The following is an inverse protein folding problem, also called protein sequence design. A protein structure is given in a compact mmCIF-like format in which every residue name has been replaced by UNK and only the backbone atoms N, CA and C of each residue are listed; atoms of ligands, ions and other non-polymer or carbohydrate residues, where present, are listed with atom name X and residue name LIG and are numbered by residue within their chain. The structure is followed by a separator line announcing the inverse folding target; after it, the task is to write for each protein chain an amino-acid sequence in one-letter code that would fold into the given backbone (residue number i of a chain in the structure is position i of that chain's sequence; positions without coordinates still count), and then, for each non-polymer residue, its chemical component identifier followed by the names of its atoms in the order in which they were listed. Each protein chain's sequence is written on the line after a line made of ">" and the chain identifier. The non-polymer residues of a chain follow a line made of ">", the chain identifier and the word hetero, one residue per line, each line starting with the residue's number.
data_IF_324218104122
#
_entry.id   IF_324218104122
#
_cell.length_a   1.000
_cell.length_b   1.000
_cell.length_c   1.000
_cell.angle_alpha   90.00
_cell.angle_beta   90.00
_cell.angle_gamma   90.00
#
_symmetry.space_group_name_H-M   'P 1'
#
loop_
_entity.id
_entity.type
_entity.pdbx_description
1 polymer ?
#
# COMPACT_ATOMS: atom_id res chain seq x y z
N UNK A 1 10.53 37.85 -5.97
CA UNK A 1 9.13 38.10 -5.25
C UNK A 1 8.02 37.57 -6.08
N UNK A 2 7.99 38.06 -7.36
CA UNK A 2 6.95 36.73 -8.34
C UNK A 2 7.12 35.99 -8.20
N UNK A 3 8.32 34.90 -8.35
CA UNK A 3 8.12 33.32 -8.26
C UNK A 3 7.17 32.45 -6.72
N UNK A 4 8.02 33.01 -5.94
CA UNK A 4 7.32 33.24 -4.73
C UNK A 4 5.88 32.89 -4.77
N UNK A 5 5.28 34.33 -5.17
CA UNK A 5 3.88 34.38 -5.27
C UNK A 5 3.22 33.38 -6.11
N UNK A 6 3.77 33.46 -7.22
CA UNK A 6 3.03 32.32 -8.05
C UNK A 6 3.44 30.56 -7.41
N UNK A 7 4.12 30.07 -6.46
CA UNK A 7 4.43 28.98 -6.06
C UNK A 7 3.64 28.98 -5.15
N UNK A 8 3.31 30.35 -3.97
CA UNK A 8 2.35 30.38 -3.36
C UNK A 8 0.42 30.18 -3.29
N UNK A 9 0.30 30.57 -4.44
CA UNK A 9 -0.99 30.78 -4.91
C UNK A 9 -1.09 29.30 -5.85
N UNK A 10 -0.07 28.75 -5.95
CA UNK A 10 -0.19 27.36 -6.78
C UNK A 10 -0.73 26.27 -5.76
N UNK A 11 -0.01 26.57 -4.53
CA UNK A 11 0.07 25.90 -2.74
C UNK A 11 -1.67 26.63 -2.78
N UNK A 12 -1.95 27.96 -2.56
CA UNK A 12 -3.07 27.62 -2.00
C UNK A 12 -3.99 26.97 -2.91
N UNK A 13 -4.35 27.01 -4.55
CA UNK A 13 -4.90 26.42 -5.29
C UNK A 13 -5.37 25.01 -5.18
N UNK A 14 -4.24 24.00 -4.85
CA UNK A 14 -4.15 22.82 -4.70
C UNK A 14 -4.69 22.25 -3.04
N UNK A 15 -5.05 23.32 -2.00
CA UNK A 15 -5.14 22.68 -0.55
C UNK A 15 -7.00 22.29 -0.79
N UNK A 16 -6.88 21.20 0.07
CA UNK A 16 -8.36 21.02 0.32
C UNK A 16 -9.52 21.72 0.82
N UNK A 17 -10.54 21.73 0.61
CA UNK A 17 -12.00 22.62 0.46
C UNK A 17 -11.75 22.78 2.15
N UNK A 18 -11.71 22.49 2.75
CA UNK A 18 -11.83 21.74 3.98
C UNK A 18 -10.65 21.22 4.61
N UNK A 19 -9.46 21.80 4.84
CA UNK A 19 -8.30 21.46 5.46
C UNK A 19 -8.10 21.33 6.85
N UNK A 20 -7.72 20.12 7.40
CA UNK A 20 -6.90 20.33 8.61
C UNK A 20 -5.56 21.62 8.70
N UNK A 21 -6.57 21.99 9.78
CA UNK A 21 -5.31 23.25 10.59
C UNK A 21 -4.98 23.32 12.01
N UNK A 22 -4.32 24.10 12.37
CA UNK A 22 -3.61 24.47 14.12
C UNK A 22 -3.07 25.53 13.62
N UNK A 23 -2.65 26.03 15.19
CA UNK A 23 -1.57 26.96 15.57
C UNK A 23 -0.85 26.31 16.68
N UNK A 24 -1.15 25.01 17.33
CA UNK A 24 -0.24 24.75 17.92
C UNK A 24 -0.76 22.74 17.94
N UNK A 25 0.23 22.34 17.60
CA UNK A 25 0.13 20.57 17.70
C UNK A 25 -0.11 19.95 18.52
N UNK A 26 -0.32 20.75 19.66
CA UNK A 26 -1.06 19.64 21.43
C UNK A 26 -2.20 20.18 21.48
N UNK A 27 -2.80 20.77 21.06
CA UNK A 27 -3.87 21.08 20.97
C UNK A 27 -5.03 20.29 19.49
N UNK A 28 -4.41 19.86 18.94
CA UNK A 28 -5.26 18.72 18.26
C UNK A 28 -5.25 19.37 16.52
N UNK A 29 -6.03 18.65 15.89
CA UNK A 29 -6.08 19.34 14.47
C UNK A 29 -7.87 19.62 14.62
N UNK A 30 -8.07 21.21 13.76
CA UNK A 30 -9.11 21.42 13.88
C UNK A 30 -9.27 21.66 11.83
N UNK A 31 -10.88 20.81 11.45
CA UNK A 31 -11.21 20.67 10.29
C UNK A 31 -11.82 22.51 10.18
N UNK A 32 -11.22 23.40 9.20
CA UNK A 32 -11.73 24.41 8.56
C UNK A 32 -12.21 24.95 7.61
N UNK A 33 -12.84 25.88 6.73
CA UNK A 33 -12.96 26.41 4.70
C UNK A 33 -11.48 26.75 4.68
N UNK A 34 -11.41 26.75 3.47
CA UNK A 34 -9.99 26.85 3.16
C UNK A 34 -9.43 28.28 3.21
N UNK A 35 -10.36 29.14 2.89
CA UNK A 35 -10.81 30.75 3.12
C UNK A 35 -9.74 31.32 4.74
N UNK A 36 -10.22 30.47 5.75
CA UNK A 36 -9.52 30.56 7.00
C UNK A 36 -8.35 29.98 7.60
N UNK A 37 -8.48 28.70 7.04
CA UNK A 37 -7.36 27.48 6.95
C UNK A 37 -5.95 28.19 7.09
N UNK A 38 -6.13 29.07 5.91
CA UNK A 38 -4.74 29.29 5.16
C UNK A 38 -4.14 30.66 6.42
N UNK A 39 -5.23 31.35 7.41
CA UNK A 39 -4.25 31.72 8.36
C UNK A 39 -3.63 30.96 9.57
N UNK A 40 -3.90 29.95 9.61
CA UNK A 40 -3.14 29.00 11.06
C UNK A 40 -2.07 28.55 10.12
N UNK A 41 -1.05 28.82 11.54
CA UNK A 41 0.82 28.22 11.24
C UNK A 41 0.53 27.03 10.53
N UNK A 42 -0.03 25.88 10.55
CA UNK A 42 0.12 24.36 10.20
C UNK A 42 -1.44 24.65 9.33
N UNK A 43 -0.92 23.55 8.64
CA UNK A 43 -2.35 23.24 7.36
C UNK A 43 -1.64 21.98 7.09
N UNK A 44 -2.91 21.58 6.36
CA UNK A 44 -3.42 20.35 5.67
C UNK A 44 -3.27 20.38 3.74
N UNK A 45 -1.96 20.22 3.68
CA UNK A 45 -1.52 20.45 1.89
C UNK A 45 -2.38 19.70 1.37
N UNK A 46 -2.52 18.10 1.41
CA UNK A 46 -2.86 17.72 0.25
C UNK A 46 -4.81 17.03 0.57
N UNK A 47 -4.94 16.34 0.08
CA UNK A 47 -6.39 15.82 0.41
C UNK A 47 -6.53 14.47 0.95
N UNK A 48 -7.00 14.07 1.60
CA UNK A 48 -6.89 12.22 2.49
C UNK A 48 -6.91 11.74 0.74
N UNK A 49 -7.74 11.43 -0.28
CA UNK A 49 -7.56 11.10 -1.25
C UNK A 49 -6.70 11.34 -2.62
N UNK A 50 -6.21 12.25 -2.72
CA UNK A 50 -5.04 12.38 -3.62
C UNK A 50 -3.83 13.19 -2.86
N UNK A 51 -2.90 12.99 -3.34
CA UNK A 51 -1.24 13.87 -2.92
C UNK A 51 -0.93 14.42 -3.90
N UNK A 52 -0.71 15.82 -3.47
CA UNK A 52 -0.31 16.46 -4.89
C UNK A 52 1.28 16.66 -4.54
N UNK A 53 1.77 16.50 -3.21
CA UNK A 53 3.10 17.48 -2.68
C UNK A 53 3.90 15.72 -2.09
N UNK A 54 4.97 15.40 -2.55
CA UNK A 54 5.81 14.37 -1.63
C UNK A 54 6.59 15.83 -0.46
N UNK A 55 5.87 15.46 0.59
CA UNK A 55 6.65 16.62 1.94
C UNK A 55 7.57 15.79 2.81
N UNK A 56 9.14 16.63 2.86
CA UNK A 56 9.56 15.86 3.97
C UNK A 56 9.66 16.65 5.37
N UNK A 57 10.18 16.37 6.04
CA UNK A 57 9.85 17.32 7.35
C UNK A 57 11.75 16.97 7.78
N UNK A 58 12.51 17.91 7.87
CA UNK A 58 14.09 18.48 8.15
C UNK A 58 14.22 18.96 9.47
N UNK A 59 14.75 17.67 9.86
CA UNK A 59 14.87 18.01 11.76
C UNK A 59 16.57 18.51 12.05
N UNK A 60 17.19 19.25 11.18
CA UNK A 60 18.27 19.47 11.04
C UNK A 60 18.08 21.22 10.82
N UNK A 61 18.89 21.86 11.27
CA UNK A 61 19.26 23.45 11.16
C UNK A 61 19.58 23.67 9.55
N UNK A 62 19.33 24.86 9.01
CA UNK A 62 20.24 24.86 7.57
C UNK A 62 20.00 24.54 6.49
N UNK A 63 18.67 23.72 6.43
CA UNK A 63 18.24 23.20 5.27
C UNK A 63 18.41 23.80 3.94
N UNK A 64 18.17 24.99 4.23
CA UNK A 64 18.18 25.63 2.82
C UNK A 64 19.97 25.54 2.08
N UNK A 65 20.73 26.20 2.93
CA UNK A 65 22.02 25.98 2.59
C UNK A 65 22.75 24.92 2.20
N UNK A 66 22.37 23.31 2.65
CA UNK A 66 22.61 22.46 2.65
C UNK A 66 22.46 22.08 1.22
N UNK A 67 21.40 22.38 0.55
CA UNK A 67 20.26 21.82 -0.25
C UNK A 67 20.88 22.85 -1.58
N UNK A 68 21.44 23.70 -1.41
CA UNK A 68 21.69 24.98 -2.36
C UNK A 68 23.38 24.73 -2.89
N UNK A 69 24.07 24.03 -2.11
CA UNK A 69 25.49 24.37 -1.85
C UNK A 69 26.02 22.54 -1.74
N UNK A 70 25.31 21.99 -1.20
CA UNK A 70 26.05 20.41 -1.16
C UNK A 70 25.21 19.17 -1.73
N UNK A 71 23.99 19.94 -1.98
CA UNK A 71 23.00 18.39 -2.76
C UNK A 71 23.13 18.27 -4.35
N UNK A 72 24.31 18.79 -4.52
CA UNK A 72 24.32 18.75 -6.10
C UNK A 72 24.03 17.07 -6.74
N UNK A 73 22.89 17.23 -7.58
CA UNK A 73 22.38 16.74 -8.20
C UNK A 73 21.79 15.60 -7.93
N UNK A 74 21.19 16.19 -6.82
CA UNK A 74 19.69 15.72 -6.01
C UNK A 74 19.07 16.82 -6.47
N UNK A 75 17.52 15.97 -6.85
CA UNK A 75 16.03 17.08 -7.15
C UNK A 75 15.85 18.08 -5.77
N UNK A 76 15.77 19.72 -6.81
CA UNK A 76 15.25 20.67 -5.89
C UNK A 76 13.81 20.38 -5.33
N UNK A 77 14.11 20.78 -3.88
CA UNK A 77 12.24 20.73 -3.84
C UNK A 77 11.53 22.33 -4.65
N UNK A 78 10.28 22.39 -4.77
CA UNK A 78 10.10 23.37 -5.20
C UNK A 78 9.57 24.54 -3.98
N UNK A 79 9.15 23.81 -2.90
CA UNK A 79 9.13 25.04 -1.66
C UNK A 79 9.98 24.58 -0.50
N UNK A 80 10.59 25.49 0.20
CA UNK A 80 11.47 25.20 1.36
C UNK A 80 10.73 25.69 2.41
N UNK A 81 9.98 25.41 3.62
CA UNK A 81 9.69 25.96 4.75
C UNK A 81 9.80 26.38 5.76
N UNK A 82 11.13 27.01 6.15
CA UNK A 82 11.84 26.98 7.52
C UNK A 82 11.08 27.83 8.80
N UNK A 83 11.31 26.85 10.22
CA UNK A 83 11.10 27.88 11.24
C UNK A 83 12.47 28.51 11.69
N UNK A 84 11.81 30.24 11.79
CA UNK A 84 12.82 31.62 11.93
C UNK A 84 14.00 31.69 12.82
N UNK A 85 13.62 30.38 13.74
CA UNK A 85 14.14 30.55 15.54
C UNK A 85 14.85 29.22 14.70
N UNK A 86 14.70 27.77 14.82
CA UNK A 86 15.77 26.86 14.62
C UNK A 86 15.89 26.09 13.53
N UNK A 87 15.54 26.73 12.55
CA UNK A 87 16.17 26.05 10.88
C UNK A 87 15.54 25.12 10.29
N UNK A 88 14.82 24.51 11.48
CA UNK A 88 13.95 23.05 10.88
C UNK A 88 12.85 23.23 9.76
N UNK A 89 12.72 22.35 8.68
CA UNK A 89 11.88 22.89 7.64
C UNK A 89 11.14 21.85 7.38
N UNK A 90 10.20 22.30 6.32
CA UNK A 90 9.32 21.40 5.55
C UNK A 90 9.72 21.33 4.39
N UNK A 91 10.27 20.45 3.63
CA UNK A 91 10.31 20.68 2.00
C UNK A 91 9.05 19.70 1.21
N UNK A 92 8.46 20.44 0.12
CA UNK A 92 7.94 19.98 -0.87
C UNK A 92 8.10 19.82 -2.38
N UNK A 93 7.60 18.56 -3.10
CA UNK A 93 8.36 18.53 -4.08
C UNK A 93 6.75 18.27 -4.96
N UNK A 94 6.84 19.08 -5.74
CA UNK A 94 5.27 19.77 -6.35
C UNK A 94 4.65 18.77 -7.04
N UNK A 95 4.14 17.95 -7.22
CA UNK A 95 3.59 16.75 -8.36
C UNK A 95 2.38 17.62 -9.49
N UNK A 96 3.20 17.48 -10.97
CA UNK A 96 2.44 17.74 -11.73
C UNK A 96 0.54 17.29 -12.29
N UNK A 97 0.84 15.87 -12.07
CA UNK A 97 -0.16 15.15 -11.59
C UNK A 97 -0.42 13.96 -10.42
N UNK A 98 -1.63 14.62 -9.78
CA UNK A 98 -1.55 13.55 -8.31
C UNK A 98 -1.92 12.59 -7.79
N UNK A 99 -1.03 11.84 -6.94
CA UNK A 99 -1.06 10.72 -6.77
C UNK A 99 -2.72 9.99 -5.61
N UNK A 100 -3.66 9.60 -6.82
CA UNK A 100 -5.38 9.46 -5.68
C UNK A 100 -4.91 8.15 -5.18
N UNK A 101 -5.67 7.84 -4.15
CA UNK A 101 -5.74 6.58 -2.70
C UNK A 101 -7.02 6.70 -3.07
N UNK A 102 -7.66 6.15 -4.01
CA UNK A 102 -8.95 6.32 -4.11
C UNK A 102 -9.24 4.93 -4.65
N UNK A 103 -10.73 4.24 -3.95
CA UNK A 103 -10.87 2.41 -4.98
C UNK A 103 -10.75 2.83 -6.27
N UNK A 104 -10.93 3.72 -6.85
CA UNK A 104 -10.81 4.06 -9.02
C UNK A 104 -9.12 4.11 -8.68
N UNK A 105 -8.40 4.00 -8.11
CA UNK A 105 -7.23 4.58 -8.04
C UNK A 105 -6.32 3.04 -8.91
N UNK A 106 -5.07 2.75 -9.57
CA UNK A 106 -4.08 2.46 -9.75
C UNK A 106 -3.12 1.75 -8.98
N UNK A 107 -3.03 1.00 -8.05
CA UNK A 107 -2.07 0.83 -6.65
C UNK A 107 -0.70 1.28 -7.84
N UNK A 108 -0.39 0.77 -8.95
CA UNK A 108 0.93 0.87 -9.40
C UNK A 108 1.58 2.67 -9.27
N UNK A 109 1.11 3.87 -9.68
CA UNK A 109 1.78 4.83 -9.02
C UNK A 109 1.64 5.44 -7.53
N UNK A 110 0.83 4.47 -6.61
CA UNK A 110 0.40 4.73 -5.16
C UNK A 110 2.09 4.14 -4.80
N UNK A 111 2.54 2.77 -5.40
CA UNK A 111 3.98 2.45 -5.03
C UNK A 111 4.72 2.97 -5.47
N UNK A 112 4.59 3.72 -6.47
CA UNK A 112 5.61 4.30 -7.20
C UNK A 112 6.21 5.78 -6.57
N UNK A 113 5.04 6.42 -6.24
CA UNK A 113 5.38 7.58 -5.33
C UNK A 113 5.67 7.32 -4.21
N UNK A 114 5.14 5.97 -3.41
CA UNK A 114 6.02 5.47 -2.48
C UNK A 114 7.39 5.45 -1.99
N UNK A 115 7.94 4.45 -3.50
CA UNK A 115 9.70 4.27 -3.52
C UNK A 115 9.94 5.76 -3.67
N UNK A 116 9.72 6.62 -4.52
CA UNK A 116 10.22 8.01 -4.85
C UNK A 116 10.40 8.69 -3.89
N UNK A 117 9.26 9.09 -2.46
CA UNK A 117 9.68 9.39 -1.67
C UNK A 117 10.29 8.90 -0.31
N UNK A 118 10.10 7.67 -0.43
CA UNK A 118 11.35 6.97 0.80
C UNK A 118 13.14 6.89 0.21
N UNK A 119 12.99 7.43 -1.06
CA UNK A 119 14.28 7.84 -1.77
C UNK A 119 14.92 9.02 -1.19
N UNK A 120 13.91 9.70 -1.66
CA UNK A 120 13.98 11.25 -1.33
C UNK A 120 14.27 11.24 0.31
N UNK A 121 13.31 11.08 1.23
CA UNK A 121 13.55 11.10 2.37
C UNK A 121 15.05 10.33 3.09
N UNK A 122 15.37 9.18 2.27
CA UNK A 122 16.66 9.03 2.95
C UNK A 122 18.42 9.66 2.31
N UNK A 123 17.57 10.60 1.00
CA UNK A 123 18.59 11.31 0.52
C UNK A 123 18.99 12.81 1.52
N UNK A 124 17.96 13.05 1.61
CA UNK A 124 17.37 14.66 2.59
C UNK A 124 17.62 13.90 4.35
N UNK A 125 17.92 12.89 4.14
CA UNK A 125 17.93 12.50 5.77
C UNK A 125 16.93 12.78 7.05
N UNK A 126 15.43 12.86 5.68
CA UNK A 126 14.17 13.57 6.61
C UNK A 126 13.41 12.51 7.46
N UNK A 127 12.70 12.77 8.39
CA UNK A 127 12.06 12.12 9.11
C UNK A 127 11.12 10.92 8.84
N UNK A 128 11.75 10.02 8.88
CA UNK A 128 10.78 8.24 7.78
C UNK A 128 9.32 8.33 8.55
N UNK A 129 9.17 8.95 9.91
CA UNK A 129 7.91 8.84 10.70
C UNK A 129 6.86 9.81 10.30
N UNK A 130 7.42 11.04 9.95
CA UNK A 130 6.24 11.78 9.27
C UNK A 130 5.47 11.44 8.59
N UNK A 131 4.41 11.47 8.56
CA UNK A 131 3.14 10.94 7.79
C UNK A 131 3.09 12.21 6.51
N UNK A 132 3.19 13.20 6.41
CA UNK A 132 2.52 14.33 5.75
C UNK A 132 1.64 14.99 5.93
N UNK A 133 0.58 14.28 6.84
CA UNK A 133 -0.53 14.92 6.96
C UNK A 133 -1.09 16.82 7.25
N UNK A 134 -0.24 16.78 7.91
CA UNK A 134 -0.02 18.98 8.48
C UNK A 134 1.70 19.39 8.23
N UNK A 135 0.97 20.28 7.61
CA UNK A 135 2.50 20.71 7.42
C UNK A 135 2.47 22.29 7.75
N UNK A 136 4.30 23.24 7.85
CA UNK A 136 3.76 24.43 8.46
C UNK A 136 3.68 24.93 6.78
N UNK A 137 2.87 25.91 7.10
CA UNK A 137 1.94 26.35 6.21
C UNK A 137 3.02 27.84 5.46
N UNK A 138 3.30 27.16 4.13
CA UNK A 138 4.68 28.48 3.01
C UNK A 138 3.56 29.45 2.93
N UNK A 139 2.36 29.49 3.51
CA UNK A 139 1.56 31.28 3.36
C UNK A 139 1.53 32.20 4.69
N UNK A 140 1.53 31.53 6.05
CA UNK A 140 1.85 31.74 7.07
C UNK A 140 3.04 32.55 7.17
N UNK A 141 2.85 34.06 8.00
CA UNK A 141 4.36 34.42 8.28
C UNK A 141 5.18 34.18 9.46
N UNK A 142 4.71 33.49 10.11
CA UNK A 142 5.99 32.43 11.07
C UNK A 142 6.80 31.91 10.38
N UNK A 143 6.16 31.47 9.21
CA UNK A 143 7.35 30.65 8.62
C UNK A 143 7.89 31.15 7.57
N UNK A 144 9.75 30.60 7.46
CA UNK A 144 10.08 31.49 5.63
C UNK A 144 10.02 30.50 4.86
N UNK A 145 9.43 30.97 3.85
CA UNK A 145 9.19 29.88 2.81
C UNK A 145 10.05 30.36 1.90
N UNK A 146 10.78 29.89 0.99
CA UNK A 146 11.56 29.62 -0.37
C UNK A 146 11.22 29.11 -1.34
N UNK A 147 11.24 29.45 -2.74
CA UNK A 147 10.59 29.20 -3.63
C UNK A 147 12.12 28.66 -4.25
N UNK A 148 12.25 27.09 -4.69
CA UNK A 148 13.65 26.51 -5.32
C UNK A 148 13.51 26.35 -6.67
N UNK A 149 11.64 25.66 -6.94
CA UNK A 149 11.54 25.16 -8.40
C UNK A 149 10.44 25.51 -8.35
N UNK A 150 9.81 27.06 -9.78
CA UNK A 150 8.54 26.77 -9.79
C UNK A 150 7.79 26.03 -11.00
N UNK A 151 8.68 25.12 -11.20
CA UNK A 151 8.04 24.03 -12.67
C UNK A 151 7.77 22.76 -11.57
N UNK A 152 6.33 22.18 -11.73
CA UNK A 152 6.05 20.88 -10.76
C UNK A 152 6.89 19.42 -11.75
N UNK A 153 6.81 19.00 -10.63
CA UNK A 153 7.75 17.71 -11.50
C UNK A 153 6.55 16.43 -11.57
N UNK A 154 6.80 15.98 -12.79
CA UNK A 154 6.18 14.81 -13.15
C UNK A 154 6.76 13.67 -12.12
N UNK A 155 6.29 12.02 -11.79
CA UNK A 155 6.26 11.55 -11.13
C UNK A 155 7.95 10.65 -11.75
N UNK A 156 7.70 10.61 -12.63
CA UNK A 156 9.01 9.67 -13.57
C UNK A 156 10.08 10.74 -13.67
N UNK A 157 9.90 12.45 -13.89
CA UNK A 157 11.12 12.70 -13.99
C UNK A 157 11.52 13.03 -12.30
N UNK A 158 11.10 12.75 -11.19
CA UNK A 158 11.57 12.16 -10.22
C UNK A 158 12.47 11.24 -9.69
N UNK A 159 11.64 10.30 -10.17
CA UNK A 159 12.52 8.88 -10.31
C UNK A 159 13.81 8.42 -11.20
N UNK A 160 13.70 9.54 -12.43
CA UNK A 160 15.06 9.37 -12.95
C UNK A 160 15.48 10.01 -12.34
N UNK A 161 15.63 10.88 -12.15
CA UNK A 161 17.28 11.43 -11.46
C UNK A 161 17.26 10.88 -9.47
N UNK A 162 16.86 9.28 -9.42
CA UNK A 162 16.84 8.95 -8.42
C UNK A 162 17.60 7.66 -8.34
N UNK A 163 18.16 6.84 -8.03
CA UNK A 163 18.77 5.77 -7.87
C UNK A 163 17.93 5.05 -6.95
N UNK A 164 16.88 4.30 -7.57
CA UNK A 164 15.65 3.43 -6.45
C UNK A 164 16.04 1.96 -7.29
N UNK A 165 15.89 1.23 -5.69
CA UNK A 165 15.91 -0.19 -6.36
C UNK A 165 14.29 -0.35 -6.92
N UNK A 166 14.10 -0.84 -7.86
CA UNK A 166 12.22 -1.05 -8.06
C UNK A 166 12.43 -3.11 -7.46
N UNK A 167 13.49 -3.33 -7.33
CA UNK A 167 12.86 -5.03 -6.78
C UNK A 167 12.84 -4.82 -5.72
N UNK A 168 13.30 -3.73 -4.43
CA UNK A 168 13.17 -3.53 -3.11
C UNK A 168 11.46 -2.80 -3.18
N UNK A 169 11.42 -1.55 -3.84
CA UNK A 169 10.09 -1.19 -3.93
C UNK A 169 8.73 -1.85 -4.06
N UNK A 170 9.19 -3.18 -4.57
CA UNK A 170 7.80 -3.43 -4.96
C UNK A 170 7.69 -4.76 -4.53
N UNK A 171 8.51 -5.25 -3.80
CA UNK A 171 8.49 -5.82 -1.98
C UNK A 171 6.70 -5.36 -1.15
N UNK A 172 6.45 -6.27 -0.51
CA UNK A 172 4.85 -6.03 0.14
C UNK A 172 5.42 -4.92 1.42
N UNK A 173 5.32 -3.82 1.67
CA UNK A 173 5.69 -2.97 3.08
C UNK A 173 5.25 -4.13 4.12
N UNK A 174 6.14 -3.85 4.97
CA UNK A 174 6.03 -4.72 6.64
C UNK A 174 4.96 -3.30 7.23
N UNK A 175 4.39 -3.92 8.78
CA UNK A 175 3.72 -3.42 9.38
C UNK A 175 3.93 -2.10 9.86
N UNK A 176 5.54 -2.40 10.83
CA UNK A 176 5.85 -1.39 11.33
C UNK A 176 6.85 -0.58 10.18
N UNK A 177 6.66 -0.78 9.18
CA UNK A 177 7.18 0.31 7.45
C UNK A 177 6.25 0.85 6.88
N UNK A 178 4.57 1.10 7.67
CA UNK A 178 3.38 1.38 6.82
C UNK A 178 3.37 2.81 7.61
N UNK A 179 4.07 3.68 6.74
CA UNK A 179 4.60 5.66 6.64
C UNK A 179 3.80 6.15 5.72
N UNK A 180 3.01 7.28 6.04
CA UNK A 180 2.89 7.86 4.85
C UNK A 180 2.13 7.07 3.51
N UNK A 181 2.51 7.16 2.40
CA UNK A 181 1.63 6.24 1.26
C UNK A 181 1.89 4.67 1.32
N UNK A 182 2.76 4.16 2.34
CA UNK A 182 2.98 3.00 2.57
C UNK A 182 1.66 2.32 3.21
N UNK A 183 1.05 3.46 4.03
CA UNK A 183 -0.24 2.95 5.19
C UNK A 183 -0.83 1.82 3.75
N UNK A 184 -1.29 2.67 2.56
CA UNK A 184 -2.26 2.25 1.91
C UNK A 184 -1.49 1.02 1.11
N UNK A 185 -0.46 0.99 0.50
CA UNK A 185 0.16 -0.33 0.11
C UNK A 185 0.01 -1.68 1.01
N UNK A 186 0.42 -1.26 2.34
CA UNK A 186 0.43 -2.28 3.23
C UNK A 186 -0.98 -2.74 3.70
N UNK A 187 -1.83 -2.17 3.53
CA UNK A 187 -3.68 -2.81 3.91
C UNK A 187 -3.90 -3.24 2.63
N UNK A 188 -3.80 -2.18 1.39
CA UNK A 188 -3.78 -2.97 0.00
C UNK A 188 -3.66 -4.82 -0.05
N UNK A 189 -1.89 -4.27 -0.26
CA UNK A 189 -1.38 -5.78 -0.26
C UNK A 189 -1.38 -6.95 0.35
N UNK A 190 -2.04 -6.89 1.96
CA UNK A 190 -2.01 -7.65 3.02
C UNK A 190 -3.96 -8.18 2.68
N UNK A 191 -4.76 -7.24 2.99
CA UNK A 191 -5.69 -7.77 2.70
C UNK A 191 -6.23 -8.35 1.05
N UNK A 192 -5.68 -7.97 -0.22
CA UNK A 192 -5.85 -8.35 -1.54
C UNK A 192 -5.56 -10.00 -1.19
N UNK A 193 -4.44 -10.70 -0.95
CA UNK A 193 -3.92 -11.86 -0.98
C UNK A 193 -4.74 -12.87 0.06
N UNK A 194 -5.36 -12.11 1.43
CA UNK A 194 -6.70 -12.83 2.01
C UNK A 194 -7.95 -12.97 1.38
N UNK A 195 -8.36 -12.01 0.90
CA UNK A 195 -9.45 -11.84 0.06
C UNK A 195 -9.56 -12.59 -1.38
N UNK A 196 -8.52 -13.00 -1.99
CA UNK A 196 -8.35 -13.92 -2.87
C UNK A 196 -9.25 -14.99 -2.53
N UNK A 197 -9.23 -15.71 -1.32
CA UNK A 197 -9.62 -16.78 -0.76
C UNK A 197 -10.91 -16.66 -0.06
N UNK A 198 -10.61 -15.62 0.75
CA UNK A 198 -11.92 -15.90 1.42
C UNK A 198 -13.39 -15.46 0.90
N UNK A 199 -13.26 -14.86 -0.25
CA UNK A 199 -14.13 -14.43 -1.14
C UNK A 199 -15.25 -15.81 -1.72
N UNK A 200 -14.62 -16.87 -1.48
CA UNK A 200 -15.43 -18.21 -1.98
C UNK A 200 -16.60 -18.70 -0.92
N UNK A 201 -16.23 -18.28 0.79
CA UNK A 201 -17.15 -18.41 1.61
C UNK A 201 -18.08 -17.33 1.31
N UNK A 202 -18.56 -16.72 0.29
CA UNK A 202 -19.69 -15.68 -0.36
C UNK A 202 -20.48 -15.94 -1.37
N UNK A 203 -19.96 -17.35 -1.70
CA UNK A 203 -21.08 -17.78 -2.66
C UNK A 203 -22.40 -17.78 -2.26
N UNK A 204 -22.90 -17.40 -2.79
CA UNK A 204 -24.45 -17.45 -2.45
C UNK A 204 -24.80 -16.50 -1.39
N UNK A 205 -24.16 -15.30 -0.97
CA UNK A 205 -24.40 -14.50 -0.06
C UNK A 205 -24.45 -13.24 -0.75
N UNK A 206 -24.71 -12.09 -0.76
CA UNK A 206 -24.71 -10.97 -1.26
C UNK A 206 -23.40 -9.93 -1.00
N UNK A 207 -23.39 -8.98 -2.35
CA UNK A 207 -21.88 -8.11 -2.21
C UNK A 207 -21.80 -7.38 -0.80
N UNK A 208 -23.10 -6.49 -0.55
CA UNK A 208 -23.02 -5.99 0.79
C UNK A 208 -22.50 -6.96 2.42
N UNK A 209 -22.98 -8.15 2.11
CA UNK A 209 -22.14 -9.07 3.20
C UNK A 209 -20.61 -9.10 3.11
N UNK A 210 -20.00 -9.39 1.58
CA UNK A 210 -18.74 -9.61 1.42
C UNK A 210 -18.13 -8.16 1.39
N UNK A 211 -18.81 -6.59 0.96
CA UNK A 211 -17.98 -5.44 1.34
C UNK A 211 -17.55 -5.27 3.02
N UNK A 212 -18.93 -5.63 3.75
CA UNK A 212 -18.57 -5.59 4.97
C UNK A 212 -17.26 -6.01 5.86
N UNK A 213 -17.25 -7.20 5.33
CA UNK A 213 -16.08 -8.44 5.64
C UNK A 213 -14.97 -8.05 5.02
N UNK A 214 -14.89 -7.18 3.77
CA UNK A 214 -13.07 -6.84 3.54
C UNK A 214 -13.29 -5.32 4.39
N UNK A 215 -14.27 -4.90 4.56
CA UNK A 215 -14.31 -3.13 5.37
C UNK A 215 -13.46 -3.41 6.77
N UNK A 216 -13.92 -4.73 7.55
CA UNK A 216 -13.76 -5.44 8.59
C UNK A 216 -12.40 -5.03 8.79
N UNK A 217 -11.73 -6.47 8.01
CA UNK A 217 -10.31 -7.04 7.78
C UNK A 217 -9.38 -6.23 7.49
N UNK A 218 -10.00 -5.12 6.58
CA UNK A 218 -8.61 -3.83 6.14
C UNK A 218 -9.00 -2.90 7.58
N UNK A 219 -9.98 -2.76 8.17
CA UNK A 219 -9.79 -1.57 9.98
C UNK A 219 -8.66 -2.30 10.51
N UNK A 220 -8.86 -3.92 10.63
CA UNK A 220 -8.24 -4.85 11.43
C UNK A 220 -6.53 -4.53 11.29
N UNK A 221 -6.24 -4.55 10.03
CA UNK A 221 -5.20 -4.27 9.67
C UNK A 221 -4.59 -3.08 9.75
N UNK A 222 -5.27 -1.62 9.85
CA UNK A 222 -5.64 -0.43 10.50
C UNK A 222 -5.01 -0.36 11.46
N UNK A 223 -5.48 -0.97 12.35
CA UNK A 223 -5.24 -1.09 13.85
C UNK A 223 -4.07 -0.95 14.30
N UNK A 224 -3.02 -1.81 13.68
CA UNK A 224 -2.04 -2.62 13.81
C UNK A 224 -0.67 -1.25 13.27
N UNK A 225 -1.14 -0.65 12.32
CA UNK A 225 0.12 0.54 12.17
C UNK A 225 0.28 1.68 12.67
N UNK A 226 1.51 2.53 12.93
CA UNK A 226 1.76 3.59 13.79
C UNK A 226 0.83 4.54 13.54
N UNK A 227 0.48 4.82 12.55
CA UNK A 227 -0.79 6.23 12.71
C UNK A 227 -1.62 5.31 11.31
N UNK A 228 -2.75 5.06 11.97
CA UNK A 228 -4.28 4.46 11.37
C UNK A 228 -4.55 5.49 10.61
N UNK A 229 -4.98 5.34 9.56
CA UNK A 229 -5.82 6.19 8.12
C UNK A 229 -7.06 6.19 8.46
N UNK A 230 -8.00 6.89 8.09
CA UNK A 230 -9.35 7.34 8.37
C UNK A 230 -9.92 6.77 7.83
N UNK A 231 -11.41 6.00 8.22
CA UNK A 231 -12.24 4.89 7.85
C UNK A 231 -12.48 4.99 6.17
N UNK A 232 -12.83 7.03 5.93
CA UNK A 232 -12.78 6.81 4.33
C UNK A 232 -11.98 6.59 3.62
N UNK A 233 -11.00 6.27 3.68
CA UNK A 233 -9.36 5.85 3.52
C UNK A 233 -9.56 4.72 3.01
N UNK A 234 -9.84 3.76 4.40
CA UNK A 234 -9.89 2.42 4.35
C UNK A 234 -10.83 1.44 3.47
N UNK A 235 -12.52 2.27 3.70
CA UNK A 235 -13.23 2.23 3.18
C UNK A 235 -13.00 2.00 1.33
N UNK A 236 -12.21 3.09 0.87
CA UNK A 236 -12.03 2.65 -0.55
C UNK A 236 -10.91 1.89 -0.58
N UNK A 237 -10.35 1.90 -0.06
CA UNK A 237 -9.14 0.35 -0.37
C UNK A 237 -9.81 -0.72 -0.43
N UNK A 238 -11.10 -1.01 0.78
CA UNK A 238 -11.91 -2.35 0.92
C UNK A 238 -12.81 -2.44 -0.44
N UNK A 239 -13.33 -1.11 -0.77
CA UNK A 239 -14.69 -1.39 -2.05
C UNK A 239 -13.65 -1.71 -3.47
N UNK A 240 -12.17 -1.36 -3.38
CA UNK A 240 -11.34 -2.04 -4.24
C UNK A 240 -10.75 -3.29 -4.63
N UNK A 241 -10.80 -3.74 -3.50
CA UNK A 241 -10.38 -4.95 -3.17
C UNK A 241 -12.07 -5.83 -3.32
N UNK A 242 -12.86 -5.77 -2.90
CA UNK A 242 -14.05 -6.62 -2.13
C UNK A 242 -14.59 -6.51 -4.42
N UNK A 243 -14.75 -5.46 -4.51
CA UNK A 243 -14.97 -4.75 -6.20
C UNK A 243 -14.72 -6.05 -7.02
N UNK A 244 -13.07 -6.21 -7.31
CA UNK A 244 -12.15 -7.04 -7.89
C UNK A 244 -12.50 -8.47 -7.61
N UNK A 245 -12.18 -8.38 -6.51
CA UNK A 245 -12.43 -10.07 -6.13
C UNK A 245 -14.20 -10.75 -6.21
N UNK A 246 -14.80 -9.62 -6.16
CA UNK A 246 -16.45 -10.11 -6.09
C UNK A 246 -16.79 -10.34 -8.11
N UNK A 247 -16.50 -9.28 -9.01
CA UNK A 247 -16.24 -9.66 -10.27
C UNK A 247 -15.13 -11.34 -11.20
N UNK A 248 -14.36 -11.19 -10.52
CA UNK A 248 -13.44 -11.98 -10.59
C UNK A 248 -13.46 -13.61 -10.31
N UNK A 249 -14.38 -13.61 -9.38
CA UNK A 249 -14.79 -14.92 -8.56
C UNK A 249 -14.87 -16.33 -9.50
N UNK A 250 -15.97 -15.97 -10.26
CA UNK A 250 -16.63 -16.71 -11.16
C UNK A 250 -15.47 -17.15 -11.89
N UNK A 251 -14.96 -16.77 -12.74
CA UNK A 251 -13.82 -16.45 -13.96
C UNK A 251 -12.30 -17.37 -13.39
N UNK A 252 -11.89 -16.67 -12.01
CA UNK A 252 -11.20 -17.52 -11.13
C UNK A 252 -10.94 -18.76 -10.64
N UNK A 253 -12.22 -18.62 -10.38
CA UNK A 253 -12.88 -20.42 -9.94
C UNK A 253 -12.80 -21.24 -10.86
N UNK A 254 -13.30 -20.97 -12.08
CA UNK A 254 -13.21 -22.13 -13.67
C UNK A 254 -11.43 -21.99 -13.81
N UNK A 255 -10.85 -21.05 -14.27
CA UNK A 255 -9.02 -21.39 -14.02
C UNK A 255 -8.73 -21.95 -12.85
N UNK A 256 -8.72 -21.95 -12.11
CA UNK A 256 -8.20 -23.03 -10.46
C UNK A 256 -9.08 -24.54 -11.09
N UNK A 257 -10.25 -24.77 -11.27
CA UNK A 257 -10.65 -26.04 -11.95
C UNK A 257 -9.72 -26.59 -12.88
N UNK A 258 -9.51 -25.97 -13.93
CA UNK A 258 -9.31 -26.05 -15.09
C UNK A 258 -7.74 -26.49 -14.68
N UNK A 259 -6.40 -25.42 -13.76
CA UNK A 259 -5.38 -25.34 -13.05
C UNK A 259 -5.34 -26.96 -12.54
N UNK A 260 -6.38 -27.31 -11.63
CA UNK A 260 -6.20 -28.94 -11.13
C UNK A 260 -6.10 -29.64 -11.70
N UNK A 261 -7.25 -29.80 -12.82
CA UNK A 261 -7.55 -30.64 -13.82
C UNK A 261 -6.48 -31.77 -14.36
N UNK A 262 -5.35 -29.77 -15.07
CA UNK A 262 -4.49 -30.17 -15.81
C UNK A 262 -3.22 -30.61 -15.00
N UNK A 263 -2.86 -30.23 -13.63
CA UNK A 263 -1.75 -30.90 -12.88
C UNK A 263 -2.24 -32.26 -12.19
N UNK A 264 -3.79 -32.24 -12.30
CA UNK A 264 -4.17 -33.80 -11.44
C UNK A 264 -3.90 -34.77 -13.01
N UNK A 265 -4.01 -34.08 -13.77
CA UNK A 265 -3.48 -35.21 -15.22
C UNK A 265 -2.60 -35.34 -15.55
N UNK A 266 -1.51 -34.57 -15.27
CA UNK A 266 0.26 -34.69 -15.11
C UNK A 266 0.51 -35.48 -14.02
N UNK A 267 0.03 -34.95 -12.82
CA UNK A 267 0.77 -35.71 -11.92
C UNK A 267 0.66 -37.40 -11.82
N UNK A 268 -0.92 -37.86 -12.31
CA UNK A 268 -1.44 -38.75 -12.56
C UNK A 268 -0.54 -40.09 -13.52
N UNK A 269 -0.37 -39.24 -14.83
CA UNK A 269 0.62 -40.22 -15.60
C UNK A 269 2.23 -40.53 -15.27
N UNK A 270 2.47 -39.67 -14.25
CA UNK A 270 3.44 -39.97 -13.95
C UNK A 270 4.04 -40.88 -12.64
N UNK A 271 2.91 -40.51 -11.93
CA UNK A 271 2.39 -41.37 -10.37
C UNK A 271 2.04 -43.44 -10.75
N UNK A 272 2.93 -43.85 -10.19
CA UNK A 272 2.47 -45.37 -10.44
C UNK A 272 1.99 -45.64 -8.54
N UNK A 273 1.25 -46.31 -8.93
CA UNK A 273 0.81 -46.92 -7.32
C UNK A 273 1.39 -48.44 -7.37
N UNK A 274 2.36 -47.97 -6.05
CA UNK A 274 3.54 -48.93 -5.57
C UNK A 274 1.92 -50.12 -4.79
N UNK A 275 2.78 -51.22 -4.62
CA UNK A 275 1.90 -52.37 -3.80
C UNK A 275 1.73 -51.87 -2.32
N UNK A 276 0.59 -52.00 -2.01
CA UNK A 276 0.73 -51.46 -0.51
C UNK A 276 1.34 -52.47 0.81
N UNK A 277 2.07 -52.24 1.24
CA UNK A 277 2.87 -53.35 2.43
C UNK A 277 1.84 -53.75 3.48
N UNK A 278 1.85 -54.68 3.48
CA UNK A 278 1.22 -56.04 4.37
C UNK A 278 -0.23 -55.92 4.06
N UNK A 279 -0.55 -55.56 2.69
CA UNK A 279 -1.64 -56.09 1.97
C UNK A 279 -1.78 -57.19 1.33
N UNK A 280 -3.13 -58.07 1.37
CA UNK A 280 -2.75 -59.01 1.18
C UNK A 280 -2.39 -59.61 0.21
N UNK A 281 -2.93 -58.96 -1.15
CA UNK A 281 -1.85 -58.63 -2.00
C UNK A 281 -0.31 -58.62 -2.10
N UNK A 282 0.19 -57.92 -1.57
CA UNK A 282 1.37 -57.62 -1.03
C UNK A 282 1.85 -59.20 -0.29
N UNK A 283 1.25 -59.37 1.00
CA UNK A 283 1.81 -60.49 1.48
C UNK A 283 1.39 -61.93 1.39
N UNK A 284 0.66 -61.99 0.13
CA UNK A 284 0.40 -63.46 -0.59
C UNK A 284 0.03 -64.75 0.22
N UNK A 285 -0.90 -64.54 0.98
CA UNK A 285 -0.98 -65.57 2.12
C UNK A 285 -1.00 -67.08 1.72
N UNK A 286 -1.80 -67.19 0.12
CA UNK A 286 -1.64 -68.50 -0.22
C UNK A 286 -0.34 -69.02 -0.91
N UNK A 287 0.57 -68.30 -1.12
CA UNK A 287 1.69 -68.93 -1.16
C UNK A 287 2.34 -69.67 0.18
N UNK A 288 2.15 -69.04 0.93
CA UNK A 288 2.54 -70.23 2.21
C UNK A 288 1.59 -71.03 2.56
N UNK A 289 0.18 -70.95 2.24
CA UNK A 289 -0.50 -71.75 2.53
C UNK A 289 0.05 -73.68 1.56
N UNK A 290 0.28 -73.32 -0.10
CA UNK A 290 0.53 -73.70 -0.90
C UNK A 290 -0.71 -74.40 -1.90
N UNK A 291 -1.44 -73.04 -2.04
CA UNK A 291 -2.23 -73.11 -2.77
C UNK A 291 -2.90 -72.02 -3.60
N UNK A 292 -3.67 -72.09 -4.65
CA UNK A 292 -3.37 -70.90 -5.35
C UNK A 292 -4.20 -69.79 -5.20
N UNK A 293 -3.75 -68.40 -5.45
CA UNK A 293 -5.04 -67.45 -4.98
C UNK A 293 -6.62 -67.42 -4.91
N UNK A 294 -6.78 -68.12 -6.50
CA UNK A 294 -8.39 -68.23 -6.57
C UNK A 294 -8.73 -69.15 -5.27
N UNK A 295 -8.09 -70.08 -5.15
CA UNK A 295 -8.53 -71.30 -4.20
C UNK A 295 -8.85 -70.09 -2.82
N UNK A 296 -7.76 -69.60 -2.19
CA UNK A 296 -7.59 -69.00 -0.99
C UNK A 296 -8.59 -68.15 -0.68
N UNK A 297 -9.35 -67.30 -1.93
CA UNK A 297 -9.74 -66.31 -1.60
C UNK A 297 -11.62 -67.40 -1.66
N UNK A 298 -12.05 -68.26 -2.63
CA UNK A 298 -12.84 -69.46 -2.31
C UNK A 298 -13.27 -70.00 -0.54
N UNK A 299 -12.43 -70.47 -0.17
CA UNK A 299 -11.89 -71.29 0.63
C UNK A 299 -12.36 -70.24 1.82
N UNK A 300 -12.12 -68.98 1.76
CA UNK A 300 -12.42 -68.04 2.73
C UNK A 300 -13.91 -67.32 2.46
N UNK A 301 -14.33 -67.33 1.31
CA UNK A 301 -15.87 -66.90 1.26
C UNK A 301 -16.54 -68.91 1.46
N UNK A 302 -16.49 -69.38 1.81
CA UNK A 302 -17.15 -70.43 2.62
C UNK A 302 -16.79 -70.52 3.90
N UNK A 303 -15.69 -70.23 4.43
CA UNK A 303 -15.54 -70.11 5.73
C UNK A 303 -16.67 -69.05 6.29
N UNK A 304 -17.20 -67.54 5.43
CA UNK A 304 -17.76 -66.81 6.28
C UNK A 304 -19.35 -66.86 5.42
N UNK A 305 -19.44 -67.64 4.78
CA UNK A 305 -21.17 -68.14 4.69
C UNK A 305 -21.78 -69.54 5.71
#
# INVERSE_FOLDING_TARGET
>A
MQQLSLCLEQFTDKLPNKPYCTNNLEHGLLVRPKAVAVDYIYIQPDHPYYQNYLILDLDYESSLIEILYSMTGIPLPNLLVENKENGRSHIFFNLKTPVYKTNASKIKPIIYANAVLKRLQSLFNADVGYSGLIAKNPIHEQWRAYTLRDKPYSLNELASKLEIDWKEANKPIKQDEAIGLGRNCYVFHTARFWAYTAVREFRGKTYNQWLQTVIDHCLKLNEGITEPMQYGEIKGIAKSIARYCWKRDGYAYQEFIDRQRRKGAIGGKKSKRLPVDDSEASTKPWEALGISRATYYRHRKSETG
#
